data_IF_736185482232
#
_entry.id   IF_736185482232
#
_cell.length_a   1.000
_cell.length_b   1.000
_cell.length_c   1.000
_cell.angle_alpha   90.00
_cell.angle_beta   90.00
_cell.angle_gamma   90.00
#
_symmetry.space_group_name_H-M   'P 1'
#
loop_
_entity.id
_entity.type
_entity.pdbx_description
1 polymer ?
#
# COMPACT_ATOMS: atom_id res chain seq x y z
N UNK A 1 19.09 -7.43 50.39
CA UNK A 1 19.63 -6.75 49.05
C UNK A 1 18.20 -6.66 48.45
N UNK A 2 17.77 -5.25 48.36
CA UNK A 2 16.92 -5.02 47.28
C UNK A 2 17.00 -4.98 46.05
N UNK A 3 16.79 -5.81 45.41
CA UNK A 3 17.25 -6.03 43.72
C UNK A 3 16.56 -4.94 43.07
N UNK A 4 17.08 -3.36 42.79
CA UNK A 4 16.47 -2.32 42.36
C UNK A 4 16.09 -2.98 40.55
N UNK A 5 14.87 -3.63 40.31
CA UNK A 5 15.20 -3.75 39.01
C UNK A 5 14.69 -2.93 38.06
N UNK A 6 15.60 -1.96 37.26
CA UNK A 6 15.08 -1.28 36.17
C UNK A 6 15.31 -1.91 34.80
N UNK A 7 14.09 -2.54 35.30
CA UNK A 7 13.68 -3.28 34.13
C UNK A 7 13.32 -2.66 32.87
N UNK A 8 14.54 -2.81 32.05
CA UNK A 8 14.28 -2.03 30.74
C UNK A 8 13.24 -2.55 29.46
N UNK A 9 12.78 -3.52 29.72
CA UNK A 9 11.17 -3.73 29.42
C UNK A 9 10.17 -2.73 29.13
N UNK A 10 9.61 -2.54 30.70
CA UNK A 10 8.95 -1.40 31.27
C UNK A 10 9.33 -0.17 30.59
N UNK A 11 10.10 0.31 30.76
CA UNK A 11 10.84 1.57 29.95
C UNK A 11 10.35 1.26 27.79
N UNK A 12 10.67 0.47 27.30
CA UNK A 12 10.63 0.07 26.09
C UNK A 12 9.09 -0.33 25.81
N UNK A 13 8.52 -1.06 26.54
CA UNK A 13 6.64 -1.29 26.18
C UNK A 13 6.00 -0.09 26.34
N UNK A 14 6.01 1.33 27.62
CA UNK A 14 6.08 2.40 27.62
C UNK A 14 6.14 3.29 26.52
N UNK A 15 7.29 3.02 25.85
CA UNK A 15 7.88 4.54 24.87
C UNK A 15 7.19 3.64 23.30
N UNK A 16 7.12 2.38 23.13
CA UNK A 16 6.31 1.92 22.00
C UNK A 16 4.88 2.10 22.56
N UNK A 17 4.49 2.13 22.98
CA UNK A 17 2.43 2.07 23.38
C UNK A 17 2.77 3.87 23.19
N UNK A 18 3.60 4.45 23.53
CA UNK A 18 3.45 5.91 23.24
C UNK A 18 3.41 6.21 21.89
N UNK A 19 4.19 5.62 20.91
CA UNK A 19 4.66 6.08 19.83
C UNK A 19 3.14 5.63 19.01
N UNK A 20 2.84 4.42 19.44
CA UNK A 20 1.49 3.86 18.87
C UNK A 20 -0.05 4.55 19.47
N UNK A 21 0.02 5.35 20.53
CA UNK A 21 -0.48 6.47 20.37
C UNK A 21 -0.80 7.79 19.52
N UNK A 22 0.21 7.76 19.26
CA UNK A 22 0.65 9.07 18.87
C UNK A 22 0.15 8.88 17.02
N UNK A 23 0.95 7.78 16.33
CA UNK A 23 0.37 7.46 15.40
C UNK A 23 -1.43 7.22 15.41
N UNK A 24 -1.77 6.95 16.14
CA UNK A 24 -3.49 6.65 16.14
C UNK A 24 -3.99 8.12 16.16
N UNK A 25 -3.54 8.87 16.86
CA UNK A 25 -4.12 10.70 17.61
C UNK A 25 -3.78 11.16 15.88
N UNK A 26 -2.51 11.18 15.08
CA UNK A 26 -2.23 11.53 14.07
C UNK A 26 -3.18 10.86 12.74
N UNK A 27 -3.79 9.70 12.60
CA UNK A 27 -4.50 9.00 11.90
C UNK A 27 -5.89 9.48 11.91
N UNK A 28 -6.58 9.75 13.44
CA UNK A 28 -8.03 10.14 13.46
C UNK A 28 -7.99 11.52 13.15
N UNK A 29 -7.11 12.14 13.77
CA UNK A 29 -7.60 13.98 13.24
C UNK A 29 -7.05 13.96 11.41
N UNK A 30 -6.16 13.39 10.85
CA UNK A 30 -6.26 12.89 9.57
C UNK A 30 -7.21 12.50 8.61
N UNK A 31 -7.98 11.35 8.74
CA UNK A 31 -9.37 11.29 8.59
C UNK A 31 -10.39 11.60 8.42
N UNK A 32 -10.42 12.44 9.85
CA UNK A 32 -11.45 14.08 9.94
C UNK A 32 -11.11 15.40 8.99
N UNK A 33 -9.72 15.61 8.43
CA UNK A 33 -9.42 16.62 7.79
C UNK A 33 -9.82 16.17 6.20
N UNK A 34 -9.47 14.64 5.50
CA UNK A 34 -10.17 14.43 4.67
C UNK A 34 -11.33 14.10 4.45
N UNK A 35 -12.13 13.46 5.48
CA UNK A 35 -13.69 13.58 5.36
C UNK A 35 -14.50 14.80 4.87
N UNK A 36 -13.55 15.64 5.75
CA UNK A 36 -14.44 17.05 5.74
C UNK A 36 -13.86 17.98 4.23
N UNK A 37 -12.80 17.31 3.13
CA UNK A 37 -12.25 17.74 2.09
C UNK A 37 -10.98 18.94 2.81
N UNK A 38 -10.94 19.26 4.24
CA UNK A 38 -10.02 20.01 5.00
C UNK A 38 -8.39 19.97 4.46
N UNK A 39 -7.65 21.29 4.25
CA UNK A 39 -6.41 21.09 3.98
C UNK A 39 -5.46 20.54 5.35
N UNK A 40 -4.88 19.52 5.27
CA UNK A 40 -4.12 19.04 6.51
C UNK A 40 -2.68 19.36 6.13
N UNK A 41 -2.34 19.87 5.34
CA UNK A 41 -0.88 19.87 5.10
C UNK A 41 0.41 20.64 5.47
N UNK A 42 -0.61 21.52 7.06
CA UNK A 42 -0.14 22.69 7.89
C UNK A 42 -0.37 22.01 9.34
N UNK A 43 -0.90 20.37 9.09
CA UNK A 43 -0.69 19.85 9.66
C UNK A 43 0.65 19.12 10.60
N UNK A 44 0.89 18.84 11.71
CA UNK A 44 1.95 18.03 12.28
C UNK A 44 1.94 17.19 13.65
N UNK A 45 2.42 15.79 13.39
CA UNK A 45 2.58 15.40 14.84
C UNK A 45 3.62 15.57 15.57
N UNK A 46 3.86 16.09 16.74
CA UNK A 46 4.83 16.14 17.21
C UNK A 46 5.25 15.06 18.56
N UNK A 47 6.23 14.88 19.00
CA UNK A 47 6.35 13.74 19.64
C UNK A 47 7.90 13.54 20.63
N UNK A 48 7.65 13.89 21.96
CA UNK A 48 8.94 13.99 23.36
C UNK A 48 9.43 15.77 22.75
N UNK A 49 8.62 16.58 22.59
CA UNK A 49 8.85 18.07 22.92
C UNK A 49 9.30 18.38 24.00
N UNK A 50 10.66 19.06 24.00
CA UNK A 50 11.50 19.68 25.30
C UNK A 50 10.41 20.60 25.74
N UNK A 51 9.66 20.41 27.14
CA UNK A 51 8.93 21.22 28.08
C UNK A 51 7.28 21.05 27.52
N UNK A 52 7.27 20.07 26.21
CA UNK A 52 5.75 19.62 25.90
C UNK A 52 5.63 18.48 26.46
N UNK A 53 4.32 17.56 25.76
CA UNK A 53 4.10 16.51 26.17
C UNK A 53 4.57 15.36 25.67
N UNK A 54 4.14 14.00 25.71
CA UNK A 54 4.35 12.69 25.26
C UNK A 54 4.13 12.82 23.98
N UNK A 55 2.52 13.84 23.28
CA UNK A 55 2.36 13.78 21.92
C UNK A 55 1.67 14.85 21.81
N UNK A 56 1.83 15.73 21.07
CA UNK A 56 1.17 16.75 20.57
C UNK A 56 0.79 16.84 19.01
N UNK A 57 -0.76 17.68 18.53
CA UNK A 57 -0.96 17.53 17.10
C UNK A 57 -0.88 19.16 17.24
N UNK A 58 -0.57 19.98 15.82
CA UNK A 58 0.06 21.23 15.79
C UNK A 58 -1.11 21.36 14.70
N UNK A 59 -1.00 22.64 13.90
CA UNK A 59 -1.51 23.18 13.13
C UNK A 59 -1.29 24.41 12.80
N UNK A 60 -0.22 24.36 12.18
CA UNK A 60 0.25 26.34 11.63
C UNK A 60 1.16 26.90 12.74
N UNK A 61 1.98 25.93 13.93
CA UNK A 61 2.71 26.65 15.20
C UNK A 61 1.40 26.75 16.02
N UNK A 62 0.33 26.24 15.92
CA UNK A 62 -1.20 26.67 17.16
C UNK A 62 -1.34 25.11 17.29
N UNK A 63 -0.88 24.79 18.64
CA UNK A 63 -1.39 23.32 19.46
C UNK A 63 -2.76 23.31 19.25
N UNK A 64 -3.21 22.17 18.59
CA UNK A 64 -4.71 21.26 18.50
C UNK A 64 -5.02 20.57 19.61
N UNK A 65 -3.94 19.78 19.87
CA UNK A 65 -4.42 18.89 21.22
C UNK A 65 -3.41 18.56 21.92
N UNK A 66 -3.33 18.05 23.12
CA UNK A 66 -2.06 17.33 23.91
C UNK A 66 -2.61 16.29 24.43
N UNK A 67 -1.23 15.58 24.68
CA UNK A 67 -1.52 13.83 25.17
C UNK A 67 -1.09 13.45 26.09
N UNK A 68 -1.18 12.40 27.55
CA UNK A 68 0.39 12.45 28.08
C UNK A 68 -0.32 11.17 27.94
N UNK A 69 0.73 9.73 27.87
CA UNK A 69 0.73 8.43 28.06
C UNK A 69 1.22 7.84 29.07
N UNK A 70 0.37 7.15 29.51
CA UNK A 70 0.63 6.66 30.90
C UNK A 70 0.50 4.72 30.67
N UNK A 71 1.46 4.01 30.48
CA UNK A 71 1.56 2.79 30.15
C UNK A 71 1.70 1.54 31.87
N UNK A 72 0.79 2.39 33.15
CA UNK A 72 0.55 1.74 33.96
C UNK A 72 -0.18 0.73 34.46
N UNK A 73 -0.06 -0.46 35.08
CA UNK A 73 -1.21 -1.32 34.68
C UNK A 73 -1.76 -1.24 36.83
N UNK A 74 -0.61 -0.79 37.47
CA UNK A 74 -1.32 -0.17 38.88
C UNK A 74 -2.66 0.97 38.52
N UNK A 75 -2.41 1.79 37.97
CA UNK A 75 -3.39 2.95 38.11
C UNK A 75 -4.18 2.78 37.70
N UNK A 76 -5.06 2.52 38.57
CA UNK A 76 -6.64 2.33 39.24
C UNK A 76 -7.75 3.27 39.47
N UNK A 77 -6.77 4.26 40.08
CA UNK A 77 -7.70 5.51 40.97
C UNK A 77 -6.82 7.00 40.65
N UNK A 78 -7.68 8.00 40.73
CA UNK A 78 -7.45 9.52 40.38
C UNK A 78 -6.00 9.69 41.23
N UNK A 79 -5.64 9.06 42.28
CA UNK A 79 -4.57 9.58 43.10
C UNK A 79 -2.69 9.11 42.47
N UNK A 80 -3.43 7.61 41.64
CA UNK A 80 -1.99 7.33 40.39
C UNK A 80 -1.55 7.79 39.96
N UNK A 81 -2.39 9.01 38.85
CA UNK A 81 -1.85 10.15 38.30
C UNK A 81 -2.13 11.43 38.97
N UNK A 82 -1.30 12.01 40.08
CA UNK A 82 -1.69 12.84 40.81
C UNK A 82 -0.81 14.30 40.00
N UNK A 83 0.02 13.60 39.62
CA UNK A 83 1.15 14.57 38.63
C UNK A 83 0.74 15.00 37.22
N UNK A 84 -0.40 14.40 37.39
CA UNK A 84 -1.60 15.07 35.59
C UNK A 84 -2.65 15.72 36.18
N UNK A 85 -3.14 15.76 37.36
CA UNK A 85 -4.14 16.28 37.99
C UNK A 85 -3.80 17.43 38.29
N UNK A 86 -2.65 17.74 38.88
CA UNK A 86 -2.64 18.87 40.12
C UNK A 86 -2.49 20.33 38.82
N UNK A 87 -2.02 21.26 39.30
CA UNK A 87 -1.78 22.56 38.77
C UNK A 87 -0.94 22.68 38.19
N UNK A 88 0.26 22.28 38.68
CA UNK A 88 1.74 21.89 38.25
C UNK A 88 1.88 20.98 37.18
N UNK A 89 0.68 20.47 36.28
CA UNK A 89 0.71 19.49 35.65
C UNK A 89 1.01 19.78 33.91
N UNK A 90 2.01 19.76 32.99
CA UNK A 90 2.33 20.16 31.85
C UNK A 90 0.74 20.43 31.25
N UNK A 91 -0.40 19.70 31.17
CA UNK A 91 -1.39 19.27 31.45
C UNK A 91 -2.67 20.82 31.07
N UNK A 92 -1.58 21.31 32.40
CA UNK A 92 -2.31 22.66 32.96
C UNK A 92 -3.08 23.85 31.97
N UNK A 93 -3.62 24.29 31.66
CA UNK A 93 -4.02 25.45 31.39
C UNK A 93 -2.78 26.42 31.29
N UNK A 94 -2.45 27.00 32.32
CA UNK A 94 -1.58 27.69 32.74
C UNK A 94 -0.03 27.55 32.82
N UNK A 95 0.03 26.17 32.57
CA UNK A 95 1.76 25.95 32.50
C UNK A 95 2.13 26.14 31.26
N UNK A 96 1.60 26.37 30.21
CA UNK A 96 1.91 26.59 29.10
C UNK A 96 1.51 28.23 28.41
N UNK A 97 2.35 29.00 28.45
CA UNK A 97 2.33 30.49 28.02
C UNK A 97 2.16 30.41 26.58
N UNK A 98 1.28 29.51 25.66
CA UNK A 98 0.72 29.27 24.09
C UNK A 98 -0.35 30.41 23.97
N UNK A 99 -0.71 31.23 23.59
CA UNK A 99 -1.82 31.66 23.40
C UNK A 99 -2.65 31.03 22.42
N UNK A 100 -3.86 30.57 22.04
CA UNK A 100 -4.50 29.83 21.23
C UNK A 100 -4.83 28.06 21.72
N UNK A 101 -4.78 27.40 22.40
CA UNK A 101 -4.74 26.24 23.03
C UNK A 101 -6.41 26.61 23.63
N UNK A 102 -6.91 25.44 22.94
CA UNK A 102 -8.19 24.86 23.13
C UNK A 102 -8.14 24.33 24.57
N UNK A 103 -8.65 24.77 25.65
CA UNK A 103 -8.29 24.23 26.90
C UNK A 103 -9.36 23.06 27.00
N UNK A 104 -10.16 22.39 26.34
CA UNK A 104 -10.94 21.04 26.25
C UNK A 104 -9.95 20.13 25.81
N UNK A 105 -8.57 20.38 24.86
CA UNK A 105 -7.97 19.26 23.88
C UNK A 105 -6.97 18.92 24.83
N UNK A 106 -6.93 18.40 25.92
CA UNK A 106 -5.96 17.99 26.85
C UNK A 106 -6.29 16.44 27.67
N UNK A 107 -5.56 15.51 27.32
CA UNK A 107 -5.73 14.06 27.19
C UNK A 107 -5.34 13.35 27.98
N UNK A 108 -5.41 12.28 28.40
CA UNK A 108 -4.25 11.29 29.41
C UNK A 108 -5.02 9.95 28.76
N UNK A 109 -3.96 9.43 28.59
CA UNK A 109 -4.40 7.94 27.95
C UNK A 109 -3.97 6.90 28.27
N UNK A 110 -4.35 5.70 28.92
CA UNK A 110 -4.26 5.41 30.20
C UNK A 110 -4.18 3.51 29.59
N UNK A 111 -4.03 2.91 30.56
CA UNK A 111 -3.85 1.24 29.25
C UNK A 111 -4.79 0.18 30.51
N UNK A 112 -5.30 0.46 31.83
CA UNK A 112 -6.71 -0.22 32.13
C UNK A 112 -7.55 0.69 32.93
N UNK A 113 -9.12 0.41 33.21
CA UNK A 113 -9.92 1.50 33.87
C UNK A 113 -9.38 2.45 35.19
N UNK A 114 -9.80 3.29 34.51
CA UNK A 114 -9.72 4.64 36.11
C UNK A 114 -10.89 5.19 36.57
N UNK A 115 -10.92 4.38 37.86
CA UNK A 115 -12.17 3.88 38.42
C UNK A 115 -12.03 5.96 39.39
N UNK A 116 -13.48 6.40 39.34
CA UNK A 116 -13.78 7.81 39.75
C UNK A 116 -13.18 8.87 39.56
N UNK A 117 -12.68 8.82 37.96
CA UNK A 117 -11.67 9.60 37.49
C UNK A 117 -12.20 11.42 37.44
N UNK A 118 -13.63 11.52 37.48
CA UNK A 118 -14.61 12.33 36.79
C UNK A 118 -15.63 12.53 38.20
N UNK A 119 -15.04 11.92 39.28
CA UNK A 119 -16.23 12.11 40.63
C UNK A 119 -15.17 13.22 41.12
N UNK A 120 -15.94 13.75 42.54
CA UNK A 120 -15.97 14.58 43.34
C UNK A 120 -15.53 13.92 44.69
N UNK A 121 -14.58 14.80 45.56
CA UNK A 121 -14.34 14.32 46.87
C UNK A 121 -14.85 13.05 47.67
N UNK A 122 -16.38 13.88 47.98
CA UNK A 122 -16.77 13.25 48.71
C UNK A 122 -17.47 11.99 48.57
N UNK A 123 -18.04 12.17 47.02
CA UNK A 123 -18.95 10.82 46.21
C UNK A 123 -17.54 9.44 46.21
N UNK A 124 -16.29 10.28 45.82
CA UNK A 124 -15.21 9.68 45.48
C UNK A 124 -14.91 8.75 47.12
N UNK A 125 -15.05 9.56 48.11
CA UNK A 125 -14.27 9.08 49.59
C UNK A 125 -15.66 8.01 49.97
N UNK A 126 -16.43 8.60 49.58
CA UNK A 126 -17.61 7.58 49.90
C UNK A 126 -17.89 5.89 48.99
N UNK A 127 -17.70 6.25 48.15
CA UNK A 127 -17.50 5.07 46.86
C UNK A 127 -16.40 4.04 47.11
N UNK A 128 -15.52 4.43 47.26
CA UNK A 128 -14.10 3.65 47.21
C UNK A 128 -14.06 3.33 48.66
N UNK A 129 -14.13 4.21 49.71
CA UNK A 129 -13.91 4.25 51.19
C UNK A 129 -12.23 4.12 51.15
N UNK A 130 -12.22 5.41 50.33
CA UNK A 130 -10.38 5.77 50.31
C UNK A 130 -10.25 7.46 50.69
N UNK A 131 -9.45 7.61 51.41
CA UNK A 131 -9.26 8.76 52.20
C UNK A 131 -8.49 9.96 51.01
N UNK A 132 -7.65 9.37 50.49
CA UNK A 132 -6.56 10.05 49.55
C UNK A 132 -7.30 10.24 48.19
N UNK A 133 -7.82 11.65 48.09
CA UNK A 133 -8.18 12.67 46.75
C UNK A 133 -7.45 13.38 45.99
N UNK A 134 -6.97 13.43 44.74
CA UNK A 134 -6.42 14.61 44.15
C UNK A 134 -7.25 15.22 43.09
N UNK A 135 -7.64 16.18 43.54
CA UNK A 135 -8.98 16.97 42.62
C UNK A 135 -7.92 17.11 41.05
N UNK A 136 -9.26 16.87 40.14
CA UNK A 136 -8.39 17.49 38.43
C UNK A 136 -8.41 18.96 38.21
N UNK A 137 -6.98 19.44 38.77
CA UNK A 137 -7.09 20.90 38.55
C UNK A 137 -6.58 21.23 37.40
N UNK A 138 -6.39 20.51 37.06
CA UNK A 138 -5.54 20.59 35.13
C UNK A 138 -6.93 20.38 34.25
N UNK A 139 -8.08 19.95 34.73
CA UNK A 139 -9.17 19.68 34.23
C UNK A 139 -8.77 18.68 33.06
N UNK A 140 -7.86 17.66 32.62
CA UNK A 140 -7.05 16.98 32.01
C UNK A 140 -8.42 15.60 31.40
N UNK A 141 -8.77 15.27 30.48
CA UNK A 141 -9.88 14.20 30.15
C UNK A 141 -9.18 13.14 30.26
N UNK A 142 -9.96 12.44 30.49
CA UNK A 142 -9.61 10.65 29.93
C UNK A 142 -10.00 10.42 28.50
N UNK A 143 -9.02 9.67 27.35
CA UNK A 143 -8.77 9.93 26.44
C UNK A 143 -10.11 8.61 25.93
N UNK A 144 -11.70 8.93 25.52
CA UNK A 144 -12.33 7.97 24.99
C UNK A 144 -12.13 7.38 23.13
N UNK A 145 -11.71 5.93 23.55
CA UNK A 145 -11.54 5.21 22.34
C UNK A 145 -12.33 4.99 21.39
N UNK A 146 -12.50 4.92 20.46
CA UNK A 146 -13.41 3.70 19.31
C UNK A 146 -14.17 2.97 19.87
N UNK A 147 -14.01 2.07 20.53
CA UNK A 147 -14.61 1.06 21.20
C UNK A 147 -15.40 1.53 22.75
N UNK A 148 -15.35 2.79 22.89
CA UNK A 148 -15.98 3.82 23.69
C UNK A 148 -15.55 3.64 25.10
N UNK A 149 -14.11 3.19 25.63
CA UNK A 149 -13.43 2.75 26.28
C UNK A 149 -12.55 3.89 26.59
N UNK A 150 -12.45 4.61 28.11
CA UNK A 150 -11.34 5.70 28.35
C UNK A 150 -10.09 4.92 29.16
N UNK A 151 -9.37 3.81 28.29
CA UNK A 151 -8.12 3.29 28.28
C UNK A 151 -8.26 1.92 27.14
N UNK A 152 -7.24 1.38 26.80
CA UNK A 152 -6.68 1.02 25.55
C UNK A 152 -5.43 -0.34 25.83
N UNK A 153 -5.72 -1.02 26.46
CA UNK A 153 -5.03 -2.38 26.65
C UNK A 153 -4.06 -2.62 25.57
N UNK A 154 -2.81 -3.20 26.34
CA UNK A 154 -1.43 -3.04 25.30
C UNK A 154 -1.82 -4.14 24.73
N UNK A 155 -2.02 -5.47 25.22
CA UNK A 155 -2.24 -6.47 24.63
C UNK A 155 -3.74 -7.04 24.76
N UNK A 156 -4.40 -7.38 24.16
CA UNK A 156 -5.73 -8.40 24.18
C UNK A 156 -5.55 -9.90 23.30
N UNK A 157 -5.37 -10.87 23.73
CA UNK A 157 -6.02 -12.18 22.87
C UNK A 157 -4.41 -12.10 21.78
N UNK A 158 -3.27 -11.77 21.91
CA UNK A 158 -1.78 -11.31 21.42
C UNK A 158 -2.21 -10.61 20.75
N UNK A 159 -2.98 -9.86 20.32
CA UNK A 159 -3.14 -8.58 19.64
C UNK A 159 -2.88 -7.53 20.14
N UNK A 160 -2.71 -6.19 19.45
CA UNK A 160 -2.59 -4.79 20.35
C UNK A 160 -3.68 -4.23 19.65
N UNK A 161 -5.17 -3.80 20.79
CA UNK A 161 -6.18 -2.65 20.29
C UNK A 161 -5.58 -1.57 19.67
N UNK A 162 -4.76 -1.17 19.75
CA UNK A 162 -4.60 0.31 19.46
C UNK A 162 -3.66 0.18 17.84
N UNK A 163 -2.98 -0.74 17.22
CA UNK A 163 -2.94 -1.77 15.91
C UNK A 163 -4.06 -1.66 15.18
N UNK A 164 -5.27 -2.31 15.94
CA UNK A 164 -6.19 -2.81 15.00
C UNK A 164 -7.24 -0.82 14.70
N UNK A 165 -6.95 -0.28 15.72
CA UNK A 165 -7.66 1.57 15.68
C UNK A 165 -6.91 1.98 14.32
N UNK A 166 -5.69 2.02 14.66
CA UNK A 166 -4.57 2.64 13.24
C UNK A 166 -5.19 1.99 12.07
N UNK A 167 -5.41 0.50 12.02
CA UNK A 167 -5.41 0.03 10.69
C UNK A 167 -7.36 0.45 10.44
N UNK A 168 -8.28 0.58 11.49
CA UNK A 168 -9.50 0.81 11.31
C UNK A 168 -9.65 2.46 10.30
N UNK A 169 -8.47 3.82 11.09
CA UNK A 169 -8.31 4.85 10.62
C UNK A 169 -7.90 4.69 8.87
N UNK A 170 -6.51 4.02 8.46
CA UNK A 170 -5.96 4.21 7.40
C UNK A 170 -7.29 3.97 6.42
N UNK A 171 -7.74 2.89 6.41
CA UNK A 171 -8.92 2.31 6.23
C UNK A 171 -10.02 3.15 5.60
N UNK A 172 -10.33 4.06 6.51
CA UNK A 172 -11.49 4.94 6.22
C UNK A 172 -10.88 6.15 5.38
N UNK A 173 -9.72 6.62 6.04
CA UNK A 173 -8.47 7.84 5.23
C UNK A 173 -8.36 7.52 3.48
N UNK A 174 -7.83 5.61 3.09
CA UNK A 174 -8.47 5.45 2.37
C UNK A 174 -10.17 5.08 1.48
N UNK A 175 -10.79 5.26 2.26
CA UNK A 175 -12.46 4.79 1.34
C UNK A 175 -12.97 6.72 1.04
N UNK A 176 -12.58 7.77 2.19
CA UNK A 176 -12.52 9.01 1.61
C UNK A 176 -11.44 9.70 0.89
N UNK A 177 -10.68 9.03 0.51
CA UNK A 177 -9.95 9.88 -0.30
C UNK A 177 -10.19 8.86 -1.71
N UNK A 178 -11.32 7.88 -1.89
CA UNK A 178 -11.59 7.16 -2.91
C UNK A 178 -10.58 6.65 -3.53
N UNK A 179 -9.97 5.87 -2.52
CA UNK A 179 -8.25 4.92 -3.05
C UNK A 179 -9.20 3.80 -3.12
N UNK A 180 -8.60 2.77 -4.70
CA UNK A 180 -8.79 2.02 -4.67
C UNK A 180 -7.95 0.67 -4.04
N UNK A 181 -7.39 0.86 -2.86
CA UNK A 181 -6.37 0.12 -1.84
C UNK A 181 -7.28 0.09 -0.86
N UNK A 182 -8.75 0.60 -0.39
CA UNK A 182 -9.76 0.64 0.84
C UNK A 182 -9.78 -0.79 1.24
N UNK A 183 -9.89 -1.90 0.17
CA UNK A 183 -10.43 -3.26 1.58
C UNK A 183 -9.03 -4.46 0.70
N UNK A 184 -8.02 -3.26 0.81
CA UNK A 184 -6.22 -4.46 0.55
C UNK A 184 -6.14 -4.60 2.09
N UNK A 185 -6.43 -5.55 2.77
CA UNK A 185 -5.88 -6.01 4.01
C UNK A 185 -3.96 -5.54 4.22
N UNK A 186 -3.47 -6.24 3.17
CA UNK A 186 -2.21 -6.22 3.12
C UNK A 186 -1.35 -4.80 2.66
N UNK A 187 -2.15 -3.66 2.50
CA UNK A 187 -1.64 -2.95 2.01
C UNK A 187 -1.60 -1.86 3.42
N UNK A 188 -3.01 -2.02 4.33
CA UNK A 188 -3.33 -1.51 5.34
C UNK A 188 -2.46 -1.73 6.55
N UNK A 189 -2.02 -3.29 6.14
CA UNK A 189 -0.95 -3.89 7.35
C UNK A 189 0.56 -3.29 7.17
N UNK A 190 1.50 -3.21 5.67
CA UNK A 190 2.00 -2.36 5.33
C UNK A 190 2.25 -0.89 5.71
N UNK A 191 1.21 0.00 5.60
CA UNK A 191 1.17 0.84 5.12
C UNK A 191 1.49 1.52 6.83
N UNK A 192 0.81 1.00 8.01
CA UNK A 192 0.68 1.13 9.41
C UNK A 192 2.41 0.64 9.95
N UNK A 193 2.74 -0.36 9.84
CA UNK A 193 4.03 -0.75 9.72
C UNK A 193 5.24 0.10 8.79
N UNK A 194 5.28 0.75 7.96
CA UNK A 194 5.88 2.46 7.66
C UNK A 194 5.76 3.44 8.33
N UNK A 195 4.40 4.03 8.59
CA UNK A 195 4.59 4.77 9.66
C UNK A 195 4.84 4.46 10.89
N UNK A 196 5.26 3.17 11.58
CA UNK A 196 5.90 2.97 12.76
C UNK A 196 6.59 2.75 12.38
N UNK A 197 7.68 2.51 11.42
CA UNK A 197 9.13 3.19 11.08
C UNK A 197 9.27 4.15 11.01
N UNK A 198 8.78 4.69 10.24
CA UNK A 198 9.21 6.39 10.55
C UNK A 198 9.04 7.19 11.35
N UNK A 199 8.19 7.29 12.53
CA UNK A 199 8.25 7.68 13.46
C UNK A 199 9.66 7.09 14.50
N UNK A 200 9.75 5.62 14.72
CA UNK A 200 11.19 4.85 15.11
C UNK A 200 12.26 5.94 14.75
N UNK A 201 12.28 6.24 13.16
CA UNK A 201 13.65 6.56 12.32
C UNK A 201 13.35 8.62 13.13
N UNK A 202 12.35 8.74 13.13
CA UNK A 202 12.24 10.12 13.26
C UNK A 202 12.94 10.46 15.02
N UNK A 203 13.00 9.74 15.85
CA UNK A 203 12.46 9.74 17.24
C UNK A 203 13.97 9.55 17.56
N UNK A 204 15.10 8.35 16.42
CA UNK A 204 16.24 8.00 16.94
C UNK A 204 17.32 9.33 16.01
N UNK A 205 16.32 9.43 14.92
CA UNK A 205 17.26 11.39 14.29
C UNK A 205 17.41 12.62 15.26
N UNK A 206 16.27 12.90 15.54
CA UNK A 206 15.90 13.89 17.04
C UNK A 206 16.89 13.53 18.22
N UNK A 207 17.33 12.33 18.84
CA UNK A 207 18.10 12.09 19.69
C UNK A 207 19.74 12.24 19.40
N UNK A 208 19.85 11.28 17.73
CA UNK A 208 21.25 12.00 17.67
C UNK A 208 21.79 13.28 17.46
N UNK A 209 20.59 14.65 17.64
CA UNK A 209 20.99 15.41 17.13
C UNK A 209 21.21 16.43 18.60
N UNK A 210 20.89 16.02 19.78
CA UNK A 210 21.22 16.79 20.95
C UNK A 210 19.90 17.34 21.34
N UNK A 211 20.57 17.97 22.88
CA UNK A 211 19.59 18.30 23.46
C UNK A 211 18.37 19.69 23.33
N UNK A 212 17.02 18.96 22.95
CA UNK A 212 16.18 19.92 22.30
C UNK A 212 15.19 20.02 21.32
N UNK A 213 16.05 19.03 19.93
CA UNK A 213 15.71 18.41 19.12
C UNK A 213 14.34 17.62 19.37
N UNK A 214 13.00 17.80 18.95
CA UNK A 214 11.87 16.90 19.04
C UNK A 214 11.55 16.05 17.73
N UNK A 215 11.10 15.34 17.39
CA UNK A 215 10.18 14.56 16.41
C UNK A 215 9.17 15.29 15.73
N UNK A 216 9.75 15.98 14.57
CA UNK A 216 7.90 16.49 13.55
C UNK A 216 7.66 15.99 12.73
N UNK A 217 6.56 15.13 12.60
CA UNK A 217 5.72 14.58 11.14
C UNK A 217 4.86 14.88 10.72
N UNK A 218 4.86 15.15 9.38
CA UNK A 218 3.75 16.02 8.56
C UNK A 218 2.38 15.08 8.43
N UNK A 219 1.36 15.34 8.49
CA UNK A 219 0.39 14.58 8.16
C UNK A 219 0.36 14.13 6.28
N UNK A 220 0.50 15.54 5.94
CA UNK A 220 1.01 14.89 3.97
C UNK A 220 2.12 14.21 4.32
N UNK A 221 3.07 13.84 4.89
CA UNK A 221 4.02 12.29 4.54
C UNK A 221 3.11 11.46 5.20
N UNK A 222 2.51 11.33 6.13
CA UNK A 222 1.82 10.10 7.03
C UNK A 222 0.30 9.91 5.34
N UNK A 223 0.28 10.80 4.80
CA UNK A 223 -1.04 10.97 3.92
C UNK A 223 -0.36 10.58 2.64
N UNK A 224 0.73 10.62 2.00
CA UNK A 224 1.23 10.38 1.26
C UNK A 224 1.80 8.36 1.46
N UNK A 225 2.23 8.41 2.59
CA UNK A 225 2.64 6.73 2.61
C UNK A 225 1.39 6.01 2.61
N UNK A 226 0.26 6.63 3.02
CA UNK A 226 -1.24 5.64 3.31
C UNK A 226 -1.71 5.57 1.11
N UNK A 227 -1.68 6.53 1.02
CA UNK A 227 -2.40 7.03 -0.40
C UNK A 227 -0.97 6.06 -1.45
N UNK A 228 0.10 6.15 -1.14
CA UNK A 228 1.58 5.48 -1.96
C UNK A 228 1.20 4.05 -2.21
N UNK A 229 1.32 3.80 -3.79
CA UNK A 229 1.22 2.29 -4.33
C UNK A 229 2.99 1.81 -4.77
N UNK A 230 3.68 3.01 -4.67
CA UNK A 230 4.82 2.96 -5.42
C UNK A 230 5.65 1.87 -4.20
N UNK A 231 5.49 1.30 -3.08
CA UNK A 231 6.28 0.34 -2.41
C UNK A 231 5.86 -0.99 -3.14
N UNK A 232 4.38 -0.82 -2.65
CA UNK A 232 3.85 -2.49 -3.44
C UNK A 232 4.23 -2.98 -4.70
N UNK A 233 3.59 -1.81 -5.41
CA UNK A 233 4.10 -1.82 -6.67
C UNK A 233 5.75 -2.56 -6.95
N UNK A 234 6.36 -1.95 -6.57
CA UNK A 234 8.03 -2.80 -6.13
C UNK A 234 8.27 -3.93 -5.91
N UNK A 235 7.94 -4.19 -4.91
CA UNK A 235 7.18 -5.68 -4.14
C UNK A 235 6.84 -6.55 -5.44
N UNK A 236 5.65 -6.16 -5.81
CA UNK A 236 5.19 -7.35 -6.72
C UNK A 236 5.62 -7.27 -7.93
N UNK A 237 6.52 -6.27 -8.41
CA UNK A 237 7.48 -6.37 -9.79
C UNK A 237 8.39 -7.35 -9.25
N UNK A 238 9.47 -7.38 -8.11
CA UNK A 238 9.89 -8.15 -7.51
C UNK A 238 10.13 -9.52 -7.03
N UNK A 239 8.95 -9.78 -6.75
CA UNK A 239 8.07 -11.32 -6.72
C UNK A 239 8.33 -11.69 -8.03
N UNK A 240 7.14 -11.11 -8.61
CA UNK A 240 7.37 -11.26 -10.50
C UNK A 240 8.73 -11.78 -11.12
N UNK A 241 9.92 -11.00 -10.68
CA UNK A 241 11.12 -11.48 -11.10
C UNK A 241 11.49 -12.48 -10.67
N UNK A 242 11.51 -12.72 -8.79
CA UNK A 242 11.88 -14.38 -9.30
C UNK A 242 10.99 -15.16 -9.41
N UNK A 243 9.62 -14.67 -9.28
CA UNK A 243 9.04 -16.06 -9.67
C UNK A 243 9.56 -16.49 -11.32
N UNK A 244 9.67 -15.10 -12.34
CA UNK A 244 10.26 -16.07 -13.53
C UNK A 244 11.45 -16.74 -13.54
N UNK A 245 12.52 -16.15 -12.59
CA UNK A 245 13.89 -16.53 -12.45
C UNK A 245 13.60 -17.93 -12.17
N UNK A 246 12.83 -18.23 -11.02
CA UNK A 246 12.79 -19.87 -10.44
C UNK A 246 12.03 -20.93 -11.58
N UNK A 247 11.04 -20.29 -12.17
CA UNK A 247 10.57 -21.32 -12.73
C UNK A 247 11.09 -21.24 -14.21
N UNK A 248 11.87 -20.30 -15.08
CA UNK A 248 12.67 -20.66 -15.74
C UNK A 248 14.16 -21.49 -15.52
N UNK A 249 14.36 -21.40 -14.29
CA UNK A 249 15.85 -22.27 -13.76
C UNK A 249 15.10 -23.27 -13.16
N UNK A 250 13.80 -24.28 -13.34
CA UNK A 250 13.23 -25.30 -13.20
C UNK A 250 13.41 -26.01 -14.64
N UNK A 251 13.47 -25.11 -15.79
CA UNK A 251 12.89 -25.55 -16.98
C UNK A 251 14.43 -25.92 -18.14
N UNK A 252 15.30 -24.83 -17.81
CA UNK A 252 16.26 -24.48 -18.60
C UNK A 252 17.41 -25.58 -18.59
N UNK A 253 17.74 -26.10 -19.85
CA UNK A 253 18.70 -26.87 -20.09
C UNK A 253 20.07 -26.02 -20.47
N UNK A 254 21.18 -26.74 -20.31
CA UNK A 254 22.80 -26.52 -19.66
C UNK A 254 22.92 -25.43 -21.21
N UNK A 255 21.97 -25.73 -22.47
CA UNK A 255 22.57 -25.87 -23.78
C UNK A 255 21.49 -24.44 -24.48
N UNK A 256 20.90 -23.70 -23.83
CA UNK A 256 20.08 -23.31 -23.95
C UNK A 256 20.59 -21.75 -23.75
N UNK A 257 20.59 -20.73 -24.79
CA UNK A 257 20.89 -19.34 -24.82
C UNK A 257 20.07 -18.38 -23.66
N UNK A 258 20.59 -17.90 -22.49
CA UNK A 258 19.95 -17.14 -21.62
C UNK A 258 19.62 -15.50 -21.76
N UNK A 259 20.57 -14.96 -22.76
CA UNK A 259 20.67 -13.67 -23.09
C UNK A 259 19.50 -13.23 -22.99
N UNK A 260 18.37 -13.11 -23.47
CA UNK A 260 17.50 -12.32 -23.53
C UNK A 260 16.54 -12.69 -22.37
N UNK A 261 16.29 -13.51 -21.52
CA UNK A 261 15.50 -13.98 -20.49
C UNK A 261 16.30 -13.33 -19.11
N UNK A 262 17.63 -13.39 -19.42
CA UNK A 262 19.10 -12.07 -18.51
C UNK A 262 18.49 -11.15 -18.51
N UNK A 263 18.48 -10.53 -19.88
CA UNK A 263 18.00 -9.09 -19.86
C UNK A 263 16.38 -8.67 -19.43
N UNK A 264 15.28 -9.84 -19.93
CA UNK A 264 13.51 -9.32 -18.76
C UNK A 264 14.31 -9.30 -17.27
N UNK A 265 14.69 -10.15 -16.70
CA UNK A 265 15.16 -9.84 -15.76
C UNK A 265 15.85 -8.65 -14.96
N UNK A 266 16.81 -8.19 -15.89
CA UNK A 266 17.44 -6.71 -15.36
C UNK A 266 16.82 -5.87 -16.27
N UNK A 267 15.64 -5.84 -16.50
CA UNK A 267 14.91 -4.53 -16.66
C UNK A 267 14.48 -3.62 -15.88
N UNK A 268 14.22 -2.12 -15.51
CA UNK A 268 14.26 -1.53 -15.01
C UNK A 268 12.64 -1.42 -14.60
N UNK A 269 12.03 -1.60 -13.05
CA UNK A 269 10.44 -1.80 -12.55
C UNK A 269 9.54 -1.63 -13.30
N UNK A 270 9.61 -0.04 -14.47
CA UNK A 270 8.81 -0.02 -15.39
C UNK A 270 8.52 -0.56 -16.25
N UNK A 271 9.93 -0.88 -17.27
CA UNK A 271 10.08 -1.46 -18.19
C UNK A 271 9.56 -3.01 -18.26
N UNK A 272 9.85 -3.61 -17.01
CA UNK A 272 9.61 -5.29 -16.66
C UNK A 272 8.22 -5.16 -16.66
N UNK A 273 7.26 -4.28 -15.78
CA UNK A 273 5.90 -4.01 -15.37
C UNK A 273 5.00 -4.05 -17.06
N UNK A 274 5.90 -3.25 -18.00
CA UNK A 274 5.01 -2.42 -19.03
C UNK A 274 5.45 -4.20 -20.13
N UNK A 275 6.60 -4.42 -20.02
CA UNK A 275 6.64 -5.86 -20.92
C UNK A 275 5.82 -7.22 -20.42
N UNK A 276 5.14 -7.39 -18.92
CA UNK A 276 4.29 -8.64 -18.40
C UNK A 276 3.00 -7.98 -19.13
N UNK A 277 2.83 -6.41 -19.28
CA UNK A 277 1.44 -5.79 -19.64
C UNK A 277 1.15 -6.44 -20.93
N UNK A 278 2.41 -6.31 -21.52
CA UNK A 278 2.67 -6.77 -23.57
C UNK A 278 2.41 -7.99 -23.55
N UNK A 279 2.68 -8.87 -22.65
CA UNK A 279 2.93 -10.34 -23.11
C UNK A 279 1.14 -10.83 -22.33
N UNK A 280 0.74 -10.22 -21.57
CA UNK A 280 -0.85 -10.41 -21.40
C UNK A 280 -1.54 -9.44 -21.90
N UNK A 281 -2.00 -9.84 -23.38
CA UNK A 281 -2.79 -8.29 -23.59
C UNK A 281 -4.07 -8.55 -23.50
N UNK A 282 -4.40 -10.41 -23.22
CA UNK A 282 -6.17 -9.95 -22.71
C UNK A 282 -5.92 -10.58 -21.11
N UNK A 283 -5.45 -9.94 -20.24
CA UNK A 283 -5.11 -9.52 -19.15
C UNK A 283 -5.74 -8.44 -18.51
N UNK A 284 -7.08 -8.90 -17.34
CA UNK A 284 -7.70 -7.26 -17.03
C UNK A 284 -6.98 -6.29 -16.18
N UNK A 285 -6.04 -5.27 -16.88
CA UNK A 285 -4.88 -5.18 -15.94
C UNK A 285 -5.82 -3.42 -15.81
N UNK A 286 -6.85 -3.44 -15.36
CA UNK A 286 -7.30 -2.09 -14.63
C UNK A 286 -6.99 -1.76 -13.10
N UNK A 287 -6.73 -0.70 -12.58
CA UNK A 287 -6.34 -0.48 -11.57
C UNK A 287 -5.99 -1.24 -10.39
N UNK A 288 -6.22 -1.29 -9.16
CA UNK A 288 -5.87 -1.74 -8.23
C UNK A 288 -5.51 -3.80 -8.20
N UNK A 289 -6.56 -4.16 -9.07
CA UNK A 289 -6.20 -5.78 -9.45
C UNK A 289 -4.65 -5.60 -10.28
N UNK A 290 -4.16 -4.98 -10.75
CA UNK A 290 -2.95 -4.31 -11.28
C UNK A 290 -2.14 -5.39 -10.53
N UNK A 291 -1.87 -4.63 -9.48
CA UNK A 291 -0.81 -4.71 -7.92
C UNK A 291 -0.91 -6.17 -7.97
N UNK A 292 -2.28 -6.74 -7.36
CA UNK A 292 -2.45 -8.17 -6.98
C UNK A 292 -2.13 -8.85 -8.06
N UNK A 293 -2.64 -9.13 -9.53
CA UNK A 293 -2.08 -9.62 -10.63
C UNK A 293 -0.92 -10.03 -10.83
N UNK A 294 0.30 -8.85 -11.02
CA UNK A 294 1.59 -8.82 -11.55
C UNK A 294 2.02 -10.40 -10.99
N UNK A 295 1.80 -10.30 -10.19
CA UNK A 295 2.65 -12.02 -9.86
C UNK A 295 1.90 -13.19 -10.30
N UNK A 296 0.33 -13.04 -10.46
CA UNK A 296 -0.01 -13.99 -11.53
C UNK A 296 -0.41 -13.87 -12.87
N UNK A 297 0.48 -13.30 -13.39
CA UNK A 297 0.97 -13.28 -14.79
C UNK A 297 2.09 -13.64 -15.31
N UNK A 298 2.32 -14.20 -14.43
CA UNK A 298 3.71 -15.52 -13.93
C UNK A 298 3.07 -16.62 -13.47
N UNK A 299 2.87 -17.32 -14.46
CA UNK A 299 2.60 -18.98 -14.24
C UNK A 299 3.45 -19.93 -15.42
N UNK A 300 3.44 -21.22 -14.46
CA UNK A 300 4.65 -21.96 -14.80
C UNK A 300 4.43 -22.79 -16.11
N UNK A 301 3.21 -22.46 -16.35
CA UNK A 301 2.99 -23.14 -17.90
C UNK A 301 2.87 -22.43 -19.01
N UNK A 302 2.83 -21.03 -19.00
CA UNK A 302 2.93 -20.21 -19.80
C UNK A 302 4.52 -20.30 -20.21
N UNK A 303 5.10 -19.61 -19.42
CA UNK A 303 6.29 -19.67 -18.92
C UNK A 303 7.30 -20.79 -19.96
N UNK A 304 6.76 -22.42 -19.85
CA UNK A 304 7.73 -23.30 -20.17
C UNK A 304 7.05 -23.83 -21.27
N UNK A 305 5.81 -23.66 -21.68
CA UNK A 305 5.33 -24.09 -23.18
C UNK A 305 5.07 -23.16 -24.07
N UNK A 306 5.24 -21.81 -23.87
CA UNK A 306 5.57 -20.47 -24.76
C UNK A 306 7.20 -20.03 -24.81
N UNK A 307 6.96 -19.32 -23.79
CA UNK A 307 8.32 -18.64 -23.36
C UNK A 307 9.67 -19.51 -23.57
N UNK A 308 10.00 -20.24 -22.78
CA UNK A 308 10.72 -21.16 -22.49
C UNK A 308 10.82 -21.58 -24.55
N UNK A 309 10.38 -22.29 -24.98
CA UNK A 309 9.91 -23.16 -26.35
C UNK A 309 10.48 -22.02 -27.07
N UNK A 310 9.88 -21.43 -27.25
CA UNK A 310 9.76 -20.04 -28.41
C UNK A 310 11.59 -19.47 -28.10
N UNK A 311 12.01 -19.08 -26.97
CA UNK A 311 13.61 -18.72 -26.80
C UNK A 311 14.15 -19.57 -26.72
N UNK A 312 14.14 -21.01 -26.71
CA UNK A 312 14.76 -21.93 -27.15
C UNK A 312 15.07 -22.31 -28.76
N UNK A 313 14.20 -21.88 -29.77
CA UNK A 313 13.84 -22.49 -30.91
C UNK A 313 14.38 -21.15 -32.19
N UNK A 314 13.91 -20.01 -31.68
CA UNK A 314 14.77 -18.54 -31.88
C UNK A 314 15.80 -18.40 -31.97
N UNK A 315 15.91 -17.73 -33.54
CA UNK A 315 17.38 -17.04 -33.22
C UNK A 315 17.27 -15.33 -32.51
N UNK A 316 17.19 -15.43 -31.03
CA UNK A 316 17.23 -13.85 -30.65
C UNK A 316 17.58 -12.98 -30.31
N UNK A 317 18.73 -12.74 -31.51
CA UNK A 317 19.28 -11.50 -32.33
C UNK A 317 17.87 -10.85 -33.21
N UNK A 318 17.03 -11.42 -33.45
CA UNK A 318 16.11 -11.19 -34.24
C UNK A 318 14.30 -10.78 -33.03
N UNK A 319 14.56 -10.91 -31.74
CA UNK A 319 13.73 -10.65 -31.11
C UNK A 319 13.71 -9.32 -30.59
N UNK A 320 12.86 -8.35 -30.88
CA UNK A 320 12.74 -6.62 -30.36
C UNK A 320 11.75 -7.13 -29.30
N UNK A 321 12.67 -6.86 -27.99
CA UNK A 321 12.07 -6.51 -26.85
C UNK A 321 10.90 -5.91 -26.26
N UNK A 322 10.94 -4.61 -26.72
CA UNK A 322 10.09 -3.40 -26.70
C UNK A 322 9.14 -3.42 -27.42
N UNK A 323 8.84 -4.16 -28.73
CA UNK A 323 7.94 -4.96 -29.72
C UNK A 323 7.26 -6.25 -28.94
N UNK A 324 7.52 -6.87 -28.81
CA UNK A 324 7.75 -8.35 -28.50
C UNK A 324 7.50 -9.33 -29.99
N UNK A 325 8.07 -8.25 -30.93
CA UNK A 325 8.18 -8.79 -32.32
C UNK A 325 8.98 -9.40 -32.66
N UNK A 326 9.15 -10.95 -33.36
CA UNK A 326 10.25 -11.84 -33.98
C UNK A 326 9.73 -11.60 -35.56
N UNK A 327 10.67 -11.59 -36.63
CA UNK A 327 10.78 -11.29 -37.61
C UNK A 327 11.34 -12.62 -38.43
N UNK A 328 10.49 -13.19 -38.89
CA UNK A 328 10.41 -14.42 -40.05
C UNK A 328 10.98 -13.49 -41.13
N UNK A 329 11.53 -14.70 -42.03
CA UNK A 329 11.81 -13.92 -43.53
C UNK A 329 10.61 -13.12 -44.44
N UNK A 330 9.46 -13.69 -44.32
CA UNK A 330 8.48 -12.69 -44.65
C UNK A 330 7.11 -12.54 -43.72
N UNK A 331 7.41 -13.17 -42.90
CA UNK A 331 6.33 -13.07 -41.86
C UNK A 331 6.50 -12.57 -40.23
N UNK A 332 5.66 -11.85 -39.13
CA UNK A 332 6.03 -11.33 -37.98
C UNK A 332 4.94 -12.52 -37.39
N UNK A 333 6.07 -12.55 -36.09
CA UNK A 333 5.10 -12.85 -34.86
C UNK A 333 5.02 -12.18 -33.65
N UNK A 334 4.25 -12.12 -33.07
CA UNK A 334 3.98 -11.56 -31.66
C UNK A 334 3.94 -12.37 -30.41
N UNK A 335 4.89 -12.27 -29.37
CA UNK A 335 4.97 -13.20 -28.56
C UNK A 335 4.36 -12.91 -27.29
N UNK A 336 3.01 -13.27 -26.94
CA UNK A 336 2.55 -13.44 -26.15
C UNK A 336 2.32 -14.45 -25.06
N UNK A 337 2.08 -14.51 -23.89
CA UNK A 337 1.80 -15.58 -23.13
C UNK A 337 0.11 -15.92 -22.42
N UNK A 338 -1.00 -15.43 -23.62
CA UNK A 338 -2.14 -16.15 -23.27
C UNK A 338 -2.37 -17.56 -22.69
N UNK A 339 -2.47 -17.59 -21.80
CA UNK A 339 -3.31 -18.86 -21.49
C UNK A 339 -4.57 -19.53 -21.48
N UNK A 340 -5.19 -19.36 -22.72
CA UNK A 340 -6.42 -19.68 -23.25
C UNK A 340 -6.72 -21.28 -24.04
N UNK A 341 -7.81 -21.50 -23.58
CA UNK A 341 -8.57 -22.92 -23.96
C UNK A 341 -9.06 -22.50 -25.27
N UNK A 342 -8.90 -23.54 -25.65
CA UNK A 342 -9.89 -23.74 -27.46
C UNK A 342 -11.11 -23.28 -27.41
N UNK A 343 -11.35 -22.27 -27.98
CA UNK A 343 -13.04 -22.01 -28.42
C UNK A 343 -12.80 -20.79 -27.25
N UNK A 344 -12.03 -20.30 -26.55
CA UNK A 344 -12.08 -18.73 -25.89
C UNK A 344 -11.48 -18.00 -26.65
N UNK A 345 -11.76 -17.72 -28.01
CA UNK A 345 -10.85 -16.94 -29.30
C UNK A 345 -12.08 -15.61 -29.09
N UNK A 346 -12.59 -15.53 -28.90
CA UNK A 346 -14.16 -14.73 -29.24
C UNK A 346 -13.66 -13.42 -28.01
N UNK A 347 -13.68 -14.28 -26.74
CA UNK A 347 -13.07 -13.81 -25.56
C UNK A 347 -11.91 -13.23 -25.25
N UNK A 348 -11.49 -13.76 -25.71
CA UNK A 348 -9.94 -12.83 -26.34
C UNK A 348 -9.68 -11.69 -26.85
N UNK A 349 -10.45 -12.29 -27.39
CA UNK A 349 -10.11 -10.94 -28.78
C UNK A 349 -10.73 -10.19 -28.58
N UNK A 350 -12.25 -9.94 -27.59
CA UNK A 350 -12.98 -8.88 -27.07
C UNK A 350 -12.14 -7.97 -25.54
N UNK A 351 -11.11 -8.85 -24.98
CA UNK A 351 -10.51 -8.24 -24.21
C UNK A 351 -9.48 -7.25 -24.77
N UNK A 352 -8.57 -7.91 -25.53
CA UNK A 352 -7.48 -7.43 -26.45
C UNK A 352 -8.03 -6.03 -26.88
N UNK A 353 -9.15 -5.93 -27.71
CA UNK A 353 -9.76 -4.50 -28.29
C UNK A 353 -9.79 -3.61 -27.23
N UNK A 354 -9.86 -4.00 -25.97
CA UNK A 354 -9.73 -2.69 -25.00
C UNK A 354 -8.90 -2.25 -24.76
N UNK A 355 -7.32 -3.28 -25.70
CA UNK A 355 -6.19 -2.73 -24.94
C UNK A 355 -5.65 -1.67 -26.31
N UNK A 356 -5.81 -0.25 -26.34
CA UNK A 356 -5.28 0.13 -27.81
C UNK A 356 -3.93 0.30 -28.09
N UNK A 357 -3.27 0.06 -26.85
CA UNK A 357 -1.59 0.21 -27.00
C UNK A 357 -1.21 -1.57 -27.58
N UNK A 358 -1.30 -2.83 -27.41
CA UNK A 358 -1.12 -3.69 -27.91
C UNK A 358 -1.33 -3.50 -29.67
N UNK A 359 -3.32 -3.26 -29.68
CA UNK A 359 -3.54 -3.14 -30.89
C UNK A 359 -2.39 -2.40 -32.16
N UNK A 360 -2.36 -0.98 -31.59
CA UNK A 360 -1.57 -0.09 -32.28
C UNK A 360 -0.06 -1.07 -32.43
N UNK A 361 0.33 -1.61 -31.48
CA UNK A 361 2.05 -2.51 -31.68
C UNK A 361 1.86 -4.00 -32.33
N UNK A 362 0.44 -4.20 -32.43
CA UNK A 362 0.23 -6.06 -33.27
C UNK A 362 -0.02 -5.08 -34.53
N UNK A 363 -0.03 -3.73 -35.03
CA UNK A 363 -0.86 -3.14 -36.40
C UNK A 363 0.19 -3.79 -37.98
N UNK A 364 1.61 -4.57 -38.05
CA UNK A 364 2.45 -4.71 -38.58
C UNK A 364 2.54 -6.44 -38.43
N UNK A 365 1.92 -7.25 -37.56
CA UNK A 365 2.21 -8.36 -37.06
C UNK A 365 1.11 -9.47 -38.08
N UNK A 366 2.01 -10.83 -38.21
CA UNK A 366 0.97 -11.45 -38.91
C UNK A 366 0.36 -12.98 -38.07
N UNK A 367 1.05 -13.04 -37.15
CA UNK A 367 0.66 -14.19 -36.07
C UNK A 367 0.45 -13.54 -34.45
N UNK A 368 0.00 -13.98 -33.62
CA UNK A 368 -0.25 -13.45 -32.56
C UNK A 368 -0.31 -15.14 -31.82
N UNK A 369 1.34 -15.05 -30.77
CA UNK A 369 1.71 -16.49 -30.39
C UNK A 369 0.62 -16.43 -29.11
N UNK A 370 0.36 -17.93 -28.64
CA UNK A 370 -0.92 -18.11 -27.02
C UNK A 370 -0.59 -19.74 -26.88
N UNK A 371 -0.86 -20.31 -25.79
CA UNK A 371 -0.86 -21.41 -25.61
C UNK A 371 -1.96 -22.69 -26.62
N UNK A 372 -2.92 -22.23 -26.97
CA UNK A 372 -4.17 -23.17 -27.26
C UNK A 372 -4.45 -23.09 -28.75
N UNK A 373 -4.86 -21.97 -29.25
CA UNK A 373 -5.49 -21.11 -30.11
C UNK A 373 -4.90 -20.68 -31.66
N UNK A 374 -5.11 -22.01 -32.37
CA UNK A 374 -4.18 -21.96 -33.91
C UNK A 374 -5.03 -21.92 -35.12
N UNK A 375 -4.97 -21.42 -35.90
CA UNK A 375 -5.32 -20.71 -37.66
C UNK A 375 -6.54 -20.24 -37.35
N UNK A 376 -7.03 -19.12 -36.02
CA UNK A 376 -7.78 -18.49 -36.06
C UNK A 376 -7.28 -17.13 -36.67
N UNK A 377 -8.54 -16.48 -37.76
CA UNK A 377 -8.06 -14.88 -37.75
C UNK A 377 -8.57 -14.12 -36.55
N UNK A 378 -7.52 -13.07 -36.22
CA UNK A 378 -8.35 -11.97 -35.00
C UNK A 378 -8.90 -11.54 -35.88
N UNK A 379 -9.36 -10.62 -36.92
CA UNK A 379 -10.62 -10.13 -37.58
C UNK A 379 -11.16 -10.81 -38.54
N UNK A 380 -12.58 -11.25 -37.72
CA UNK A 380 -13.32 -12.14 -38.03
C UNK A 380 -13.93 -11.00 -39.84
N UNK A 381 -13.62 -11.84 -40.75
CA UNK A 381 -14.38 -11.24 -42.23
C UNK A 381 -15.74 -11.63 -41.87
N UNK A 382 -16.65 -11.00 -41.08
CA UNK A 382 -17.75 -10.59 -41.69
C UNK A 382 -18.08 -9.61 -42.73
N UNK A 383 -19.15 -9.99 -43.95
CA UNK A 383 -19.38 -8.56 -44.39
C UNK A 383 -19.64 -7.56 -43.90
N UNK A 384 -19.25 -6.78 -43.63
CA UNK A 384 -19.93 -5.28 -42.95
C UNK A 384 -19.71 -4.09 -43.76
N UNK A 385 -20.98 -3.83 -44.33
CA UNK A 385 -20.76 -2.82 -45.15
C UNK A 385 -19.61 -1.87 -44.14
N UNK A 386 -19.21 -0.72 -45.48
CA UNK A 386 -18.13 0.25 -45.12
C UNK A 386 -18.16 0.81 -43.73
N UNK A 387 -19.76 1.37 -43.76
CA UNK A 387 -20.18 2.31 -42.47
C UNK A 387 -20.16 1.25 -41.30
N UNK A 388 -20.09 0.02 -41.40
CA UNK A 388 -19.62 -1.09 -39.76
C UNK A 388 -17.67 -1.19 -39.59
N UNK A 389 -17.27 -0.63 -40.41
CA UNK A 389 -15.55 -0.95 -40.47
C UNK A 389 -15.25 0.46 -40.05
N UNK A 390 -15.93 1.47 -40.13
CA UNK A 390 -15.23 2.88 -39.87
C UNK A 390 -15.93 3.26 -37.93
N UNK A 391 -17.16 2.23 -37.99
CA UNK A 391 -17.26 2.31 -36.50
C UNK A 391 -16.68 1.47 -35.37
N UNK A 392 -16.14 0.49 -35.89
CA UNK A 392 -15.26 -0.38 -35.37
C UNK A 392 -13.73 0.20 -34.68
N UNK A 393 -13.41 1.03 -35.90
CA UNK A 393 -12.28 1.63 -35.73
C UNK A 393 -12.29 2.79 -34.85
N UNK A 394 -13.49 4.07 -35.43
CA UNK A 394 -13.36 4.91 -34.55
C UNK A 394 -13.69 4.62 -33.12
N UNK A 395 -14.47 3.76 -32.49
CA UNK A 395 -14.96 2.96 -31.63
C UNK A 395 -13.11 2.81 -30.73
N UNK A 396 -12.26 1.83 -31.52
CA UNK A 396 -10.89 1.52 -31.10
C UNK A 396 -10.00 2.53 -30.91
N UNK A 397 -9.63 3.73 -31.81
CA UNK A 397 -8.71 4.30 -32.14
C UNK A 397 -8.40 6.30 -32.06
N UNK A 398 -10.04 6.43 -31.61
CA UNK A 398 -10.21 7.87 -31.95
C UNK A 398 -10.48 7.81 -33.06
N UNK A 399 -10.49 9.31 -33.65
CA UNK A 399 -11.43 9.61 -34.69
C UNK A 399 -10.10 10.07 -35.94
N UNK A 400 -8.77 9.11 -35.42
CA UNK A 400 -7.89 8.95 -36.44
C UNK A 400 -7.98 8.39 -37.99
N UNK A 401 -8.59 8.51 -38.95
CA UNK A 401 -9.53 7.87 -40.06
C UNK A 401 -8.72 7.51 -41.12
N UNK A 402 -7.59 6.94 -40.73
CA UNK A 402 -6.61 6.13 -41.70
C UNK A 402 -5.97 5.27 -41.54
N UNK A 403 -6.13 4.36 -40.57
CA UNK A 403 -5.44 3.33 -40.08
C UNK A 403 -5.53 2.18 -40.92
N UNK A 404 -5.18 1.29 -41.94
CA UNK A 404 -5.19 0.71 -42.73
C UNK A 404 -4.68 -0.53 -41.64
N UNK A 405 -5.61 -1.93 -41.11
CA UNK A 405 -5.32 -2.73 -40.42
C UNK A 405 -4.92 -3.56 -41.47
N UNK A 406 -3.39 -4.26 -40.80
CA UNK A 406 -2.85 -5.64 -41.88
C UNK A 406 -4.36 -6.68 -41.62
N UNK A 407 -4.73 -7.13 -42.40
CA UNK A 407 -6.02 -7.81 -41.88
C UNK A 407 -5.86 -9.54 -42.34
N UNK A 408 -4.19 -9.81 -41.65
CA UNK A 408 -4.06 -10.83 -41.56
C UNK A 408 -3.52 -11.42 -40.19
N UNK A 409 -3.58 -10.74 -39.21
CA UNK A 409 -3.23 -10.98 -37.91
C UNK A 409 -4.23 -12.54 -37.00
N UNK A 410 -3.43 -13.94 -37.28
CA UNK A 410 -3.72 -14.94 -36.72
C UNK A 410 -3.24 -15.52 -35.09
N UNK A 411 -4.19 -15.88 -34.36
CA UNK A 411 -4.14 -16.84 -33.88
C UNK A 411 -2.66 -18.26 -34.23
N UNK A 412 -2.10 -18.14 -33.55
CA UNK A 412 -0.94 -19.35 -33.32
C UNK A 412 -0.09 -20.05 -32.51
N UNK A 413 -0.52 -21.29 -32.04
CA UNK A 413 -0.40 -22.01 -30.85
C UNK A 413 1.34 -21.95 -30.86
N UNK A 414 1.94 -22.43 -29.59
CA UNK A 414 2.72 -22.42 -29.51
C UNK A 414 4.11 -23.85 -30.34
N UNK A 415 3.19 -24.84 -30.49
CA UNK A 415 3.41 -26.36 -31.38
C UNK A 415 3.88 -25.38 -32.96
N UNK A 416 2.43 -24.33 -33.63
CA UNK A 416 2.86 -24.37 -34.59
C UNK A 416 4.11 -23.23 -35.06
N UNK A 417 3.37 -22.31 -33.25
CA UNK A 417 5.13 -21.86 -33.86
C UNK A 417 6.56 -22.09 -33.81
N UNK A 418 6.61 -23.03 -32.98
CA UNK A 418 8.19 -23.73 -32.81
C UNK A 418 8.49 -24.38 -34.11
N UNK A 419 7.03 -25.27 -34.71
CA UNK A 419 7.47 -25.60 -36.43
C UNK A 419 7.86 -24.57 -37.07
N UNK A 420 7.33 -23.30 -37.35
CA UNK A 420 7.74 -22.15 -38.62
C UNK A 420 9.00 -21.51 -37.90
N UNK A 421 9.52 -21.62 -36.78
CA UNK A 421 10.98 -21.32 -35.96
C UNK A 421 11.77 -22.30 -36.45
N UNK A 422 11.63 -23.32 -36.57
CA UNK A 422 12.55 -24.42 -37.23
C UNK A 422 13.01 -24.28 -38.43
N UNK A 423 11.44 -23.88 -39.48
CA UNK A 423 12.04 -24.10 -40.81
C UNK A 423 12.68 -22.41 -40.99
N UNK A 424 12.46 -21.52 -40.01
CA UNK A 424 13.24 -20.20 -40.78
C UNK A 424 14.80 -20.54 -40.22
#
# INVERSE_FOLDING_TARGET
MKYDRRNATSSWSGYNHQGKVGIFLALTELRKLVEKEEDYSSYELILEKNGGEDVEIFQAQTVVSRHQVKAKKAGKYPNDYANVRTINSRLHPTGYQTSGTNRNNRFLHVICEVRGWDMDKQTFQQTYKRAAYVPNQSQVQLYTYPDGKKYCDLVVDNQSPIDNFCKNEIKEILKFSKSSLVDDIEHIEETLSEIKDLISRQIMQSHSNGNGAYSVISFQEIFNIITSQAKRQRQSIRRAKLSLEMYWNNIVEDDVDTTVINQILNLPDDKFEQLLTDLHPDGDISGSKRLNDIGRLIDEISIEYILYNFLKTCKQERLSLDSLRYNLNHESLRLSMIHAPKGAESRVRDKIMTNESFIRASFDTDYLINLCINGKKFFEEKPIHEDGKEKLLAGALGEEKNIIFSNNLEYIDYVNTVEKLKED
#
